data_IF_255222860598
#
_entry.id   IF_255222860598
#
_cell.length_a   1.000
_cell.length_b   1.000
_cell.length_c   1.000
_cell.angle_alpha   90.00
_cell.angle_beta   90.00
_cell.angle_gamma   90.00
#
_symmetry.space_group_name_H-M   'P 1'
#
loop_
_entity.id
_entity.type
_entity.pdbx_description
1 polymer ?
#
# COMPACT_ATOMS: atom_id res chain seq x y z
N UNK A 1 4.47 4.62 -11.04
CA UNK A 1 2.79 4.30 -10.54
C UNK A 1 2.26 4.93 -11.32
N UNK A 2 1.01 4.72 -11.97
CA UNK A 2 0.08 5.89 -12.65
C UNK A 2 -1.80 5.04 -12.54
N UNK A 3 -2.35 5.90 -12.59
CA UNK A 3 -3.83 5.42 -11.94
C UNK A 3 -4.17 5.08 -14.13
N UNK A 4 -4.99 4.03 -13.87
CA UNK A 4 -5.83 3.71 -15.11
C UNK A 4 -7.47 3.34 -15.26
N UNK A 5 -7.84 4.33 -15.25
CA UNK A 5 -9.50 4.59 -14.73
C UNK A 5 -10.51 4.04 -16.07
N UNK A 6 -9.40 2.97 -16.99
CA UNK A 6 -10.12 2.41 -18.35
C UNK A 6 -10.43 0.65 -17.91
N UNK A 7 -9.75 0.17 -16.77
CA UNK A 7 -9.89 -0.92 -15.87
C UNK A 7 -11.40 -1.20 -15.14
N UNK A 8 -11.46 -2.70 -15.24
CA UNK A 8 -13.18 -2.42 -14.28
C UNK A 8 -12.29 -3.73 -12.87
N UNK A 9 -12.06 -3.02 -12.01
CA UNK A 9 -11.77 -1.81 -10.93
C UNK A 9 -10.85 -1.03 -11.49
N UNK A 10 -11.04 0.42 -11.70
CA UNK A 10 -10.03 1.54 -11.65
C UNK A 10 -9.13 0.80 -11.15
N UNK A 11 -7.38 0.96 -11.75
CA UNK A 11 -6.15 0.87 -10.86
C UNK A 11 -5.27 1.54 -10.96
N UNK A 12 -4.32 1.13 -9.63
CA UNK A 12 -3.11 2.01 -9.91
C UNK A 12 -2.50 0.67 -10.32
N UNK A 13 -1.47 1.00 -11.71
CA UNK A 13 -0.49 0.24 -12.38
C UNK A 13 0.98 -0.01 -12.06
N UNK A 14 1.40 -0.36 -11.42
CA UNK A 14 3.15 -0.59 -10.77
C UNK A 14 4.10 -0.93 -11.99
N UNK A 15 4.33 -0.07 -12.20
CA UNK A 15 5.26 -1.36 -13.88
C UNK A 15 7.18 -1.18 -13.74
N UNK A 16 7.55 -2.22 -13.43
CA UNK A 16 9.19 -2.04 -13.28
C UNK A 16 9.65 -3.15 -14.98
N UNK A 17 9.96 -2.87 -15.50
CA UNK A 17 10.19 -3.35 -16.86
C UNK A 17 9.61 -4.36 -17.49
N UNK A 18 9.64 -5.39 -17.37
CA UNK A 18 8.16 -6.09 -17.83
C UNK A 18 7.41 -6.88 -16.90
N UNK A 19 7.74 -6.30 -15.63
CA UNK A 19 6.28 -6.99 -14.54
C UNK A 19 5.65 -5.52 -13.99
N UNK A 20 4.32 -5.75 -14.39
CA UNK A 20 3.13 -5.25 -13.76
C UNK A 20 2.51 -5.67 -12.75
N UNK A 21 2.44 -4.77 -11.63
CA UNK A 21 1.36 -5.14 -10.75
C UNK A 21 -0.01 -3.78 -10.85
N UNK A 22 -0.88 -4.13 -10.29
CA UNK A 22 -1.97 -3.74 -10.06
C UNK A 22 -2.54 -3.80 -8.10
N UNK A 23 -3.18 -2.52 -8.28
CA UNK A 23 -3.83 -2.09 -7.00
C UNK A 23 -5.02 -1.40 -7.35
N UNK A 24 -6.37 -2.01 -6.09
CA UNK A 24 -7.45 -1.06 -6.18
C UNK A 24 -6.64 0.73 -6.19
N UNK A 25 -7.86 2.04 -7.02
CA UNK A 25 -7.49 3.18 -6.56
C UNK A 25 -7.63 3.47 -5.71
N UNK A 26 -9.23 2.79 -4.56
CA UNK A 26 -9.14 2.91 -3.12
C UNK A 26 -8.19 2.84 -2.50
N UNK A 27 -7.10 2.58 -2.67
CA UNK A 27 -6.20 2.21 -1.63
C UNK A 27 -5.23 3.30 -1.91
N UNK A 28 -5.30 4.65 -2.30
CA UNK A 28 -4.69 5.44 -1.76
C UNK A 28 -5.64 6.02 -0.50
N UNK A 29 -6.85 6.16 -0.54
CA UNK A 29 -7.92 7.33 0.31
C UNK A 29 -7.88 6.04 1.61
N UNK A 30 -8.11 5.15 1.62
CA UNK A 30 -8.24 3.97 2.84
C UNK A 30 -7.11 4.18 3.67
N UNK A 31 -5.80 3.89 2.65
CA UNK A 31 -4.78 3.94 3.59
C UNK A 31 -4.51 5.32 4.30
N UNK A 32 -4.56 6.22 3.83
CA UNK A 32 -4.77 7.80 4.33
C UNK A 32 -5.77 7.99 5.48
N UNK A 33 -6.76 7.61 5.11
CA UNK A 33 -7.48 7.88 6.21
C UNK A 33 -7.53 6.35 7.39
N UNK A 34 -6.94 5.66 7.03
CA UNK A 34 -5.82 4.55 8.36
C UNK A 34 -5.18 5.05 9.20
N UNK A 35 -4.46 5.72 8.47
CA UNK A 35 -3.57 6.34 8.58
C UNK A 35 -3.62 7.46 9.91
N UNK A 36 -4.67 8.63 9.41
CA UNK A 36 -5.21 9.90 10.10
C UNK A 36 -6.48 8.75 11.75
N UNK A 37 -6.69 7.67 11.17
CA UNK A 37 -7.15 7.51 12.37
C UNK A 37 -6.30 6.80 13.65
N UNK A 38 -5.26 6.27 13.13
CA UNK A 38 -3.86 5.74 13.53
C UNK A 38 -2.82 6.74 14.49
N UNK A 39 -3.22 8.20 13.53
CA UNK A 39 -2.41 9.22 14.58
C UNK A 39 -1.25 9.12 14.70
N UNK A 40 -0.26 8.19 14.26
CA UNK A 40 1.27 8.21 14.72
C UNK A 40 2.18 7.66 13.35
N UNK A 41 3.26 7.38 13.41
CA UNK A 41 4.32 6.99 12.72
C UNK A 41 3.67 5.41 12.83
N UNK A 42 3.73 4.43 11.86
CA UNK A 42 3.21 3.29 11.42
C UNK A 42 4.53 2.57 10.30
N UNK A 43 5.10 1.18 11.09
CA UNK A 43 6.15 0.65 10.21
C UNK A 43 5.54 0.64 8.99
N UNK A 44 6.37 0.32 7.57
CA UNK A 44 5.90 0.05 5.94
C UNK A 44 5.76 -1.77 6.44
N UNK A 45 6.63 -2.40 6.77
CA UNK A 45 6.67 -3.49 6.54
C UNK A 45 6.63 -4.11 4.67
N UNK A 46 7.05 -5.19 4.32
CA UNK A 46 7.46 -4.93 3.21
C UNK A 46 7.63 -6.67 2.55
N UNK A 47 6.55 -7.20 3.49
CA UNK A 47 6.25 -9.13 3.38
C UNK A 47 5.89 -9.48 1.57
N UNK A 48 6.21 -10.32 1.42
CA UNK A 48 5.77 -11.00 0.19
C UNK A 48 4.90 -11.77 0.33
N UNK A 49 3.46 -11.81 -0.29
CA UNK A 49 2.73 -12.30 -0.28
C UNK A 49 2.97 -13.74 0.33
N UNK A 50 4.05 -14.36 -0.33
CA UNK A 50 3.67 -15.79 0.58
C UNK A 50 4.41 -15.72 1.68
N UNK A 51 4.76 -14.79 2.58
CA UNK A 51 5.58 -14.52 3.57
C UNK A 51 4.31 -14.14 4.74
N UNK A 52 3.89 -14.31 6.12
CA UNK A 52 3.38 -13.36 6.91
C UNK A 52 3.92 -11.88 7.20
N UNK A 53 2.73 -11.20 6.86
CA UNK A 53 2.91 -9.68 7.22
C UNK A 53 3.39 -9.69 8.73
N UNK A 54 4.09 -8.69 9.06
CA UNK A 54 4.34 -8.30 10.31
C UNK A 54 3.06 -7.75 10.69
N UNK A 55 2.68 -7.93 12.19
CA UNK A 55 1.74 -7.01 12.53
C UNK A 55 1.64 -5.82 13.28
N UNK A 56 0.30 -5.15 12.80
CA UNK A 56 0.93 -3.38 13.41
C UNK A 56 1.44 -2.54 12.44
N UNK A 57 2.17 -3.80 11.30
CA UNK A 57 2.45 -2.51 9.72
C UNK A 57 1.18 -2.03 8.66
N UNK A 58 1.99 -1.75 7.40
CA UNK A 58 0.95 -0.91 6.99
C UNK A 58 0.75 -2.13 5.76
N UNK A 59 1.85 -2.85 5.78
CA UNK A 59 1.32 -4.39 5.23
C UNK A 59 0.65 -5.04 5.33
N UNK A 60 0.73 -5.26 6.98
CA UNK A 60 -0.28 -6.36 7.34
C UNK A 60 -1.62 -5.24 7.51
N UNK A 61 -2.14 -4.37 7.49
CA UNK A 61 -2.92 -3.30 7.26
C UNK A 61 -3.63 -3.81 6.02
N UNK A 62 -2.91 -3.72 4.92
CA UNK A 62 -3.40 -3.90 3.97
C UNK A 62 -3.48 -5.54 3.40
N UNK A 63 -3.44 -6.37 4.25
CA UNK A 63 -3.54 -8.11 3.98
C UNK A 63 -4.90 -7.76 4.71
N UNK A 64 -5.33 -7.52 5.27
CA UNK A 64 -6.14 -7.79 6.65
C UNK A 64 -7.80 -8.12 6.35
N UNK A 65 -8.36 -8.91 6.13
CA UNK A 65 -9.60 -9.15 6.12
C UNK A 65 -10.80 -7.81 6.63
N UNK A 66 -10.17 -6.88 7.29
CA UNK A 66 -10.90 -6.00 8.21
C UNK A 66 -10.74 -4.87 7.31
N UNK A 67 -9.99 -4.62 6.36
CA UNK A 67 -9.83 -3.95 5.95
C UNK A 67 -11.05 -3.35 5.04
N UNK A 68 -11.40 -2.02 4.25
CA UNK A 68 -12.07 -1.71 2.88
C UNK A 68 -12.22 -2.94 2.27
N UNK A 69 -11.48 -3.55 1.71
CA UNK A 69 -11.35 -4.28 0.73
C UNK A 69 -11.14 -5.82 1.13
N UNK A 70 -11.27 -6.25 2.42
CA UNK A 70 -11.38 -7.34 2.72
C UNK A 70 -9.49 -8.35 2.49
N UNK A 71 -8.84 -7.35 2.43
CA UNK A 71 -7.17 -7.60 2.29
C UNK A 71 -6.91 -7.85 0.86
N UNK A 72 -7.80 -7.14 -0.43
CA UNK A 72 -7.64 -7.43 -1.82
C UNK A 72 -7.27 -6.05 -2.45
N UNK A 73 -6.92 -5.13 -1.64
CA UNK A 73 -6.01 -4.02 -2.76
C UNK A 73 -5.29 -4.54 -3.77
N UNK A 74 -4.35 -5.51 -3.93
CA UNK A 74 -3.94 -5.89 -4.80
C UNK A 74 -5.09 -6.71 -5.82
N UNK A 75 -4.96 -6.57 -7.13
CA UNK A 75 -6.18 -7.18 -7.44
C UNK A 75 -6.19 -8.26 -8.35
N UNK A 76 -5.45 -9.64 -8.04
CA UNK A 76 -4.63 -10.84 -8.08
C UNK A 76 -3.86 -11.49 -7.12
N UNK A 77 -4.54 -12.75 -7.25
CA UNK A 77 -3.10 -13.42 -6.41
C UNK A 77 -1.73 -13.10 -6.98
N UNK A 78 -0.41 -12.94 -5.95
CA UNK A 78 0.68 -12.12 -5.92
C UNK A 78 0.86 -10.84 -6.39
N UNK A 79 0.01 -9.86 -5.62
CA UNK A 79 -0.12 -8.41 -5.79
C UNK A 79 -0.42 -7.89 -4.56
N UNK A 80 -0.74 -8.82 -4.02
CA UNK A 80 -0.85 -8.09 -2.25
C UNK A 80 -0.12 -8.14 -1.71
N UNK A 81 1.15 -8.69 -1.58
CA UNK A 81 2.62 -8.12 -1.25
C UNK A 81 3.06 -7.56 -1.44
N UNK A 82 4.02 -6.53 -0.36
CA UNK A 82 5.26 -5.35 -1.03
C UNK A 82 3.97 -4.07 -1.06
N UNK A 83 2.80 -4.08 -0.91
CA UNK A 83 1.94 -2.72 -0.24
C UNK A 83 2.65 -1.79 0.31
N UNK A 84 3.52 -2.22 1.53
CA UNK A 84 4.10 -1.48 2.27
C UNK A 84 5.75 -0.89 1.55
N UNK A 85 5.76 -1.41 0.47
CA UNK A 85 6.91 -0.25 -0.50
C UNK A 85 6.75 0.02 -1.70
N UNK A 86 5.52 -0.17 -2.29
CA UNK A 86 4.84 0.86 -3.45
C UNK A 86 3.91 1.89 -3.19
N UNK A 87 3.05 1.37 -2.12
CA UNK A 87 1.79 2.84 -1.70
C UNK A 87 2.50 4.02 -1.05
N UNK A 88 3.47 3.69 -0.25
CA UNK A 88 4.10 4.69 1.01
C UNK A 88 5.07 5.97 0.07
N UNK A 89 5.82 5.72 -1.07
CA UNK A 89 6.36 7.12 -1.77
C UNK A 89 5.04 7.49 -3.06
N UNK A 90 4.16 6.92 -3.33
CA UNK A 90 3.20 7.38 -4.41
C UNK A 90 2.26 8.43 -3.10
N UNK A 91 1.89 8.12 -1.80
CA UNK A 91 1.31 8.99 -0.86
C UNK A 91 2.10 9.98 -1.04
N UNK A 92 3.07 9.70 -0.52
CA UNK A 92 4.37 10.64 -0.17
C UNK A 92 4.53 12.29 -1.51
N UNK A 93 4.50 11.14 -2.66
CA UNK A 93 4.60 12.38 -3.91
C UNK A 93 3.13 13.19 -4.48
N UNK A 94 2.09 12.28 -3.44
CA UNK A 94 0.97 12.96 -3.48
C UNK A 94 0.10 14.34 -2.43
N UNK A 95 1.56 13.80 -1.34
CA UNK A 95 1.29 14.94 -0.32
C UNK A 95 0.14 14.82 0.66
N UNK A 96 -0.05 13.30 0.87
CA UNK A 96 -0.63 12.70 1.35
C UNK A 96 -0.10 11.84 3.13
N UNK A 97 1.29 11.50 2.95
CA UNK A 97 1.67 11.11 3.88
C UNK A 97 3.12 11.59 4.17
N UNK A 98 3.83 11.70 5.38
CA UNK A 98 5.31 11.79 4.94
C UNK A 98 5.97 10.40 5.94
N UNK A 99 6.82 9.78 4.73
CA UNK A 99 8.01 8.66 4.83
C UNK A 99 9.09 8.76 5.48
N UNK A 100 9.54 7.94 6.13
CA UNK A 100 10.79 7.78 6.67
C UNK A 100 11.88 7.55 4.89
N UNK A 101 13.07 7.82 4.91
CA UNK A 101 14.06 7.48 4.15
C UNK A 101 15.08 6.87 4.69
N UNK A 102 15.19 5.84 5.78
CA UNK A 102 16.12 5.37 6.77
C UNK A 102 16.75 3.93 6.00
N UNK A 103 17.70 3.48 5.85
CA UNK A 103 18.50 2.11 5.32
C UNK A 103 17.14 0.95 5.47
N UNK A 104 16.47 0.98 6.62
CA UNK A 104 15.29 -0.16 7.15
C UNK A 104 14.65 0.43 8.10
N UNK A 105 13.64 -0.52 8.06
CA UNK A 105 12.69 -0.35 8.84
C UNK A 105 12.06 0.90 8.97
N UNK A 106 11.77 1.46 7.89
CA UNK A 106 10.94 2.45 7.29
C UNK A 106 9.62 2.98 8.16
N UNK A 107 8.87 3.86 8.49
CA UNK A 107 7.48 4.39 8.79
C UNK A 107 6.84 5.43 8.04
N UNK A 108 5.50 5.40 7.97
CA UNK A 108 4.64 6.49 7.65
C UNK A 108 3.82 6.98 8.24
N UNK A 109 3.36 8.21 8.39
CA UNK A 109 1.99 8.65 8.42
C UNK A 109 1.48 10.09 7.98
N UNK A 110 0.24 9.66 8.51
CA UNK A 110 -0.93 10.63 7.52
C UNK A 110 0.16 12.33 7.74
N UNK A 111 -0.71 12.79 6.58
CA UNK A 111 0.06 14.23 6.71
C UNK A 111 -1.96 14.94 7.30
#
# INVERSE_FOLDING_TARGET
>A
MYRDDSLTPPALVCQVGSTKLSYDVRAINDLHTMLKKHGDWMPLGAADEQKPAAEGTVEAWARSPKNPLGGWYGLRKGYRGRFGMYMPPLLEALGLAEVEHNPKNNRMRAK
#
